data_IF_834983559757
#
_entry.id   IF_834983559757
#
_cell.length_a   1.000
_cell.length_b   1.000
_cell.length_c   1.000
_cell.angle_alpha   90.00
_cell.angle_beta   90.00
_cell.angle_gamma   90.00
#
_symmetry.space_group_name_H-M   'P 1'
#
loop_
_entity.id
_entity.type
_entity.pdbx_description
1 polymer ?
#
# COMPACT_ATOMS: atom_id res chain seq x y z
N UNK A 1 26.43 -53.94 -26.47
CA UNK A 1 27.76 -52.96 -26.07
C UNK A 1 27.29 -52.72 -24.45
N UNK A 2 27.98 -53.29 -23.58
CA UNK A 2 28.91 -54.03 -22.60
C UNK A 2 30.44 -53.03 -23.13
N UNK A 3 30.12 -52.34 -21.88
CA UNK A 3 31.94 -51.97 -21.24
C UNK A 3 31.55 -51.69 -19.76
N UNK A 4 32.26 -52.50 -18.84
CA UNK A 4 32.49 -52.25 -17.42
C UNK A 4 34.10 -51.72 -17.06
N UNK A 5 34.23 -51.71 -16.16
CA UNK A 5 36.03 -51.35 -15.35
C UNK A 5 35.80 -50.50 -14.10
N UNK A 6 35.84 -50.66 -13.01
CA UNK A 6 36.55 -50.79 -11.94
C UNK A 6 37.71 -50.00 -12.47
N UNK A 7 38.85 -49.29 -11.54
CA UNK A 7 38.93 -49.58 -9.83
C UNK A 7 39.70 -48.34 -9.89
N UNK A 8 39.87 -47.85 -8.41
CA UNK A 8 40.60 -47.67 -6.74
C UNK A 8 41.70 -46.81 -6.99
N UNK A 9 41.88 -46.23 -6.06
CA UNK A 9 43.14 -45.93 -4.95
C UNK A 9 44.09 -44.88 -5.45
N UNK A 10 44.55 -43.44 -4.56
CA UNK A 10 45.77 -43.41 -4.32
C UNK A 10 45.40 -42.17 -3.39
N UNK A 11 45.47 -42.18 -2.06
CA UNK A 11 46.02 -41.72 -1.32
C UNK A 11 47.52 -40.45 -1.68
N UNK A 12 47.18 -39.25 -1.64
CA UNK A 12 48.69 -38.45 -1.39
C UNK A 12 48.66 -37.50 -0.40
N UNK A 13 48.79 -37.65 1.40
CA UNK A 13 49.24 -37.02 1.68
C UNK A 13 49.76 -35.19 1.17
N UNK A 14 49.17 -34.48 1.14
CA UNK A 14 50.24 -33.00 1.45
C UNK A 14 49.82 -32.07 2.76
N UNK A 15 50.38 -32.18 3.61
CA UNK A 15 50.75 -31.33 4.54
C UNK A 15 50.81 -29.51 3.79
N UNK A 16 50.17 -28.77 3.77
CA UNK A 16 50.55 -27.52 3.60
C UNK A 16 50.22 -26.88 4.71
N UNK A 17 50.93 -26.34 5.58
CA UNK A 17 51.10 -24.80 6.32
C UNK A 17 50.35 -24.05 5.94
N UNK A 18 49.16 -23.30 6.83
CA UNK A 18 48.35 -22.39 6.21
C UNK A 18 49.40 -21.31 7.59
N UNK A 19 49.73 -20.30 7.02
CA UNK A 19 50.35 -18.90 7.45
C UNK A 19 49.33 -18.17 8.22
N UNK A 20 49.81 -18.10 9.09
CA UNK A 20 48.83 -17.41 10.10
C UNK A 20 48.79 -15.61 10.13
N UNK A 21 49.50 -15.37 9.23
CA UNK A 21 49.88 -14.21 9.34
C UNK A 21 48.84 -13.09 8.03
N UNK A 22 48.27 -13.98 7.23
CA UNK A 22 46.86 -13.60 6.08
C UNK A 22 45.84 -13.28 6.85
N UNK A 23 44.91 -13.73 8.17
CA UNK A 23 43.81 -13.60 8.50
C UNK A 23 44.17 -12.52 9.24
N UNK A 24 44.71 -11.69 10.08
CA UNK A 24 44.99 -10.35 11.03
C UNK A 24 44.71 -9.50 9.78
N UNK A 25 45.26 -9.31 8.18
CA UNK A 25 44.91 -7.98 7.37
C UNK A 25 43.35 -8.05 6.67
N UNK A 26 42.87 -9.53 6.79
CA UNK A 26 41.45 -9.13 6.41
C UNK A 26 40.14 -8.82 7.19
N UNK A 27 40.82 -8.81 8.41
CA UNK A 27 39.69 -8.42 9.21
C UNK A 27 39.31 -6.39 9.03
N UNK A 28 41.11 -6.52 9.50
CA UNK A 28 40.78 -4.55 8.54
C UNK A 28 40.72 -4.16 7.79
N UNK A 29 40.62 -4.77 7.04
CA UNK A 29 40.22 -4.27 5.58
C UNK A 29 38.67 -4.29 5.49
N UNK A 30 37.81 -5.47 6.11
CA UNK A 30 36.43 -5.70 6.03
C UNK A 30 35.97 -4.25 7.12
N UNK A 31 36.94 -3.99 8.37
CA UNK A 31 36.41 -3.38 9.34
C UNK A 31 36.44 -1.37 8.76
N UNK A 32 37.53 -1.34 7.84
CA UNK A 32 37.96 -0.08 6.93
C UNK A 32 36.59 0.32 6.04
N UNK A 33 36.65 -0.91 5.12
CA UNK A 33 35.31 -0.58 4.19
C UNK A 33 33.82 -0.52 4.68
N UNK A 34 33.72 -1.02 5.83
CA UNK A 34 32.45 -0.99 6.59
C UNK A 34 32.47 0.77 6.96
N UNK A 35 33.18 1.35 7.72
CA UNK A 35 33.36 2.32 7.70
C UNK A 35 33.45 3.12 6.68
N UNK A 36 33.69 3.67 5.74
CA UNK A 36 33.96 3.70 4.50
C UNK A 36 32.39 4.44 4.01
N UNK A 37 31.64 2.66 3.73
CA UNK A 37 30.65 2.42 3.16
C UNK A 37 29.45 3.34 4.19
N UNK A 38 29.49 3.02 5.47
CA UNK A 38 28.65 4.14 6.55
C UNK A 38 28.88 5.72 6.24
N UNK A 39 30.13 6.07 6.61
CA UNK A 39 30.46 7.61 6.27
C UNK A 39 30.18 7.98 5.03
N UNK A 40 30.05 7.40 3.72
CA UNK A 40 29.47 7.60 2.58
C UNK A 40 28.06 7.70 2.76
N UNK A 41 27.46 7.01 3.27
CA UNK A 41 25.77 6.87 3.92
C UNK A 41 25.47 8.29 4.46
N UNK A 42 26.62 8.30 5.78
CA UNK A 42 25.72 9.34 6.30
C UNK A 42 26.57 11.12 5.57
N UNK A 43 27.34 10.72 4.65
CA UNK A 43 27.62 12.31 3.79
C UNK A 43 26.60 12.45 3.09
N UNK A 44 26.20 11.33 2.15
CA UNK A 44 24.62 11.15 1.16
C UNK A 44 23.51 11.44 1.96
N UNK A 45 23.40 10.88 3.05
CA UNK A 45 22.63 11.60 3.78
C UNK A 45 22.69 13.04 4.26
N UNK A 46 23.45 13.98 4.54
CA UNK A 46 23.82 15.16 4.91
C UNK A 46 23.61 16.22 4.09
N UNK A 47 24.27 16.16 2.45
CA UNK A 47 23.84 16.34 1.77
C UNK A 47 22.75 16.67 1.17
N UNK A 48 21.78 15.46 1.11
CA UNK A 48 20.39 15.02 0.56
C UNK A 48 19.09 16.17 2.03
N UNK A 49 19.92 16.77 2.96
CA UNK A 49 19.38 16.83 3.80
C UNK A 49 19.40 18.61 3.57
N UNK A 50 20.25 19.20 2.89
CA UNK A 50 20.98 20.49 2.58
C UNK A 50 19.84 20.75 2.13
N UNK A 51 19.53 20.10 0.79
CA UNK A 51 18.82 20.44 -0.29
C UNK A 51 17.34 20.13 -0.12
N UNK A 52 16.66 19.85 0.96
CA UNK A 52 15.48 19.72 1.70
C UNK A 52 14.82 20.11 2.94
N UNK A 53 14.79 21.60 3.73
CA UNK A 53 14.69 22.09 4.81
C UNK A 53 13.50 21.27 5.53
N UNK A 54 12.59 21.51 4.45
CA UNK A 54 11.19 21.11 4.96
C UNK A 54 11.55 18.99 5.28
N UNK A 55 11.42 18.82 4.26
CA UNK A 55 11.75 17.05 4.35
C UNK A 55 12.66 16.73 6.03
N UNK A 56 13.08 17.71 6.64
CA UNK A 56 14.00 17.82 7.28
C UNK A 56 12.79 17.68 8.64
N UNK A 57 12.08 18.49 8.64
CA UNK A 57 11.47 18.78 9.10
C UNK A 57 10.58 17.57 9.85
N UNK A 58 10.03 17.35 8.68
CA UNK A 58 8.83 15.89 8.47
C UNK A 58 9.62 15.00 9.19
N UNK A 59 11.20 14.63 8.98
CA UNK A 59 11.99 13.89 9.95
C UNK A 59 11.91 13.78 11.23
N UNK A 60 12.51 15.17 11.89
CA UNK A 60 12.22 15.37 12.80
C UNK A 60 11.20 15.07 13.97
N UNK A 61 10.12 15.17 12.95
CA UNK A 61 8.86 15.16 13.97
C UNK A 61 8.38 14.18 14.08
N UNK A 62 9.04 13.03 13.04
CA UNK A 62 7.99 11.82 12.97
C UNK A 62 7.52 10.79 14.13
N UNK A 63 8.46 10.90 14.66
CA UNK A 63 8.46 10.14 16.37
C UNK A 63 7.41 10.70 17.00
N UNK A 64 6.73 11.31 16.66
CA UNK A 64 5.97 12.22 17.45
C UNK A 64 4.57 11.40 16.86
N UNK A 65 4.70 11.52 15.16
CA UNK A 65 3.33 10.81 14.82
C UNK A 65 2.58 9.50 15.71
N UNK A 66 1.55 9.75 15.55
CA UNK A 66 0.96 8.39 15.54
C UNK A 66 1.38 6.75 14.95
N UNK A 67 1.55 5.77 15.14
CA UNK A 67 2.04 4.75 14.83
C UNK A 67 1.22 3.84 13.94
N UNK A 68 -0.42 4.08 14.46
CA UNK A 68 -1.92 3.71 14.03
C UNK A 68 -1.83 4.49 12.73
N UNK A 69 -1.27 5.73 12.14
CA UNK A 69 -1.63 6.05 10.80
C UNK A 69 0.03 5.96 10.39
N UNK A 70 1.26 5.94 10.87
CA UNK A 70 2.39 6.32 9.96
C UNK A 70 3.23 4.71 9.82
N UNK A 71 2.63 3.73 10.43
CA UNK A 71 3.15 2.68 10.23
C UNK A 71 2.08 1.64 9.68
N UNK A 72 0.99 2.05 9.11
CA UNK A 72 0.00 1.46 8.83
C UNK A 72 0.44 0.69 7.16
N UNK A 73 -0.47 -0.05 7.09
CA UNK A 73 -0.05 -0.53 5.42
C UNK A 73 -0.48 -0.04 4.67
N UNK A 74 -0.06 0.62 3.40
CA UNK A 74 0.08 1.09 2.10
C UNK A 74 0.18 0.37 0.62
N UNK A 75 -1.16 0.19 0.34
CA UNK A 75 -1.10 -0.85 -0.94
C UNK A 75 -0.97 0.20 -2.44
N UNK A 76 -0.83 -1.04 -3.55
CA UNK A 76 -0.81 -0.28 -4.78
C UNK A 76 -2.53 -0.31 -5.07
N UNK A 77 -2.60 0.84 -6.02
CA UNK A 77 -4.00 0.75 -6.78
C UNK A 77 -4.16 -0.72 -7.36
N UNK A 78 -3.36 -0.85 -7.99
CA UNK A 78 -3.00 -2.35 -8.74
C UNK A 78 -3.34 -3.88 -7.93
N UNK A 79 -3.03 -3.69 -6.60
CA UNK A 79 -3.08 -4.69 -5.91
C UNK A 79 -4.87 -4.29 -4.91
N UNK A 80 -5.06 -3.38 -5.48
CA UNK A 80 -6.67 -2.52 -4.72
C UNK A 80 -8.06 -2.89 -5.65
N UNK A 81 -7.58 -3.24 -6.59
CA UNK A 81 -8.56 -3.12 -7.87
C UNK A 81 -9.80 -4.02 -7.34
N UNK A 82 -10.07 -5.29 -6.85
CA UNK A 82 -10.90 -5.91 -6.59
C UNK A 82 -11.79 -5.51 -5.74
N UNK A 83 -11.11 -4.55 -4.99
CA UNK A 83 -11.96 -3.93 -3.99
C UNK A 83 -12.42 -2.41 -4.02
N UNK A 84 -11.50 -2.28 -4.93
CA UNK A 84 -11.86 -0.82 -5.06
C UNK A 84 -12.67 -0.33 -6.57
N UNK A 85 -11.80 0.01 -7.33
CA UNK A 85 -11.97 -0.38 -8.76
C UNK A 85 -13.54 -1.30 -9.04
N UNK A 86 -13.21 -2.40 -8.88
CA UNK A 86 -14.18 -3.49 -9.07
C UNK A 86 -15.23 -3.43 -8.36
N UNK A 87 -15.17 -3.06 -7.03
CA UNK A 87 -16.71 -2.72 -6.19
C UNK A 87 -17.03 -1.17 -6.91
N UNK A 88 -16.62 -0.59 -7.77
CA UNK A 88 -17.45 0.82 -7.85
C UNK A 88 -18.54 0.97 -8.48
N UNK A 89 -19.62 1.77 -8.37
CA UNK A 89 -20.59 1.81 -9.46
C UNK A 89 -20.36 3.23 -10.43
N UNK A 90 -21.11 3.13 -11.74
CA UNK A 90 -20.47 3.67 -13.00
C UNK A 90 -20.27 5.28 -12.50
N UNK A 91 -21.23 5.98 -11.61
CA UNK A 91 -21.28 7.29 -11.88
C UNK A 91 -19.91 7.92 -10.83
N UNK A 92 -19.19 8.77 -11.38
CA UNK A 92 -18.50 9.62 -10.34
C UNK A 92 -18.39 11.27 -10.57
N UNK A 93 -18.35 11.52 -9.53
CA UNK A 93 -19.03 12.58 -9.20
C UNK A 93 -17.09 13.44 -9.03
N UNK A 94 -17.07 14.91 -9.11
CA UNK A 94 -15.47 15.36 -8.64
C UNK A 94 -16.09 16.72 -7.21
N UNK A 95 -15.51 16.41 -6.31
CA UNK A 95 -15.86 17.57 -5.24
C UNK A 95 -14.28 18.15 -4.44
N UNK A 96 -14.65 19.15 -3.75
CA UNK A 96 -13.56 19.37 -2.72
C UNK A 96 -13.81 18.75 -1.48
N UNK A 97 -13.27 17.85 -0.83
CA UNK A 97 -13.36 17.71 0.78
C UNK A 97 -12.31 17.44 1.60
N UNK A 98 -12.47 17.57 2.65
CA UNK A 98 -11.69 17.08 3.51
C UNK A 98 -11.52 15.66 3.61
N UNK A 99 -10.14 15.15 3.77
CA UNK A 99 -9.66 13.86 3.39
C UNK A 99 -9.41 13.29 4.66
N UNK A 100 -9.81 12.95 5.88
CA UNK A 100 -8.96 11.78 7.07
C UNK A 100 -7.70 11.67 6.55
N UNK A 101 -6.61 11.37 7.28
CA UNK A 101 -5.64 10.37 6.93
C UNK A 101 -5.87 8.97 7.01
N UNK A 102 -6.50 8.70 8.17
CA UNK A 102 -6.76 7.24 8.10
C UNK A 102 -7.71 6.49 7.29
N UNK A 103 -8.70 7.69 6.00
CA UNK A 103 -9.20 7.01 4.75
C UNK A 103 -8.16 6.61 3.69
N UNK A 104 -6.82 7.16 4.07
CA UNK A 104 -5.87 6.86 2.75
C UNK A 104 -5.55 5.74 2.78
N UNK A 105 -5.57 4.60 1.74
CA UNK A 105 -5.16 3.82 1.94
C UNK A 105 -4.34 2.58 0.91
N UNK A 106 -3.92 3.75 -0.19
CA UNK A 106 -3.37 2.96 -1.09
C UNK A 106 -2.64 4.32 -2.01
N UNK A 107 -1.75 4.00 -3.26
CA UNK A 107 -0.66 4.82 -4.17
C UNK A 107 -0.89 4.98 -5.44
N UNK A 108 -0.66 4.87 -6.47
CA UNK A 108 -0.91 4.78 -7.58
C UNK A 108 0.60 4.05 -8.21
N UNK A 109 1.41 4.28 -7.75
CA UNK A 109 2.91 3.77 -7.47
C UNK A 109 3.80 4.53 -6.61
N UNK A 110 4.95 3.53 -6.19
CA UNK A 110 5.95 3.49 -5.27
C UNK A 110 7.29 3.53 -5.28
N UNK A 111 7.59 3.61 -6.67
CA UNK A 111 8.55 3.26 -7.81
C UNK A 111 10.27 3.87 -6.92
N UNK A 112 10.30 4.86 -5.96
CA UNK A 112 11.41 5.20 -5.56
C UNK A 112 11.41 4.38 -4.17
N UNK A 113 10.60 3.71 -3.68
CA UNK A 113 10.75 3.15 -2.85
C UNK A 113 10.06 1.64 -2.64
N UNK A 114 10.23 0.69 -3.30
CA UNK A 114 9.27 -0.30 -4.06
C UNK A 114 9.29 -1.11 -2.67
N UNK A 115 9.97 -1.41 -1.73
CA UNK A 115 9.76 -2.45 -0.50
C UNK A 115 9.30 -1.69 0.32
N UNK A 116 8.68 -0.66 0.70
CA UNK A 116 8.31 0.03 1.35
C UNK A 116 6.57 -0.22 1.63
N UNK A 117 6.71 -0.36 2.77
CA UNK A 117 5.14 -1.07 2.92
C UNK A 117 4.39 -0.14 4.02
N UNK A 118 4.98 1.02 4.47
CA UNK A 118 4.07 1.96 5.55
C UNK A 118 4.45 3.17 4.92
N UNK A 119 3.73 4.29 5.26
CA UNK A 119 4.06 5.95 5.47
C UNK A 119 5.05 6.10 5.70
N UNK A 120 5.49 5.80 6.97
CA UNK A 120 6.83 5.77 7.52
C UNK A 120 8.14 5.07 6.59
N UNK A 121 7.83 3.94 6.03
CA UNK A 121 9.00 3.71 5.13
C UNK A 121 9.19 4.06 3.87
N UNK A 122 7.67 4.28 3.54
CA UNK A 122 8.06 5.16 1.99
C UNK A 122 8.59 6.68 2.27
N UNK A 123 8.23 7.66 3.26
CA UNK A 123 9.02 9.20 3.66
C UNK A 123 10.52 8.27 3.23
N UNK A 124 11.42 7.14 3.83
CA UNK A 124 12.71 6.94 3.97
C UNK A 124 13.07 7.19 2.41
N UNK A 125 12.39 6.96 1.65
CA UNK A 125 12.99 6.49 0.29
C UNK A 125 12.77 8.16 -0.42
N UNK A 126 12.18 9.51 0.37
CA UNK A 126 11.76 10.36 -0.51
C UNK A 126 13.65 11.49 -0.61
N UNK A 127 13.48 12.30 -1.46
CA UNK A 127 14.42 12.90 -1.56
C UNK A 127 14.29 14.39 -1.18
N UNK A 128 13.05 15.04 -1.53
CA UNK A 128 12.22 15.93 -1.17
C UNK A 128 13.01 17.27 -1.88
N UNK A 129 14.07 17.23 -2.84
CA UNK A 129 14.83 18.76 -3.75
C UNK A 129 13.85 19.43 -3.60
N UNK A 130 14.12 20.89 -2.90
CA UNK A 130 13.48 21.93 -3.21
C UNK A 130 12.10 22.47 -2.39
N UNK A 131 12.09 21.64 -1.49
CA UNK A 131 11.23 21.73 -0.50
C UNK A 131 11.44 22.51 0.55
N UNK A 132 11.21 24.01 0.77
CA UNK A 132 11.17 24.44 1.50
C UNK A 132 9.83 24.78 2.48
N UNK A 133 10.03 25.69 3.45
CA UNK A 133 9.03 26.03 4.56
C UNK A 133 7.47 26.04 3.80
N UNK A 134 7.60 26.59 2.92
CA UNK A 134 5.99 26.43 1.79
C UNK A 134 5.87 25.63 1.93
N UNK A 135 6.32 24.53 1.27
CA UNK A 135 5.81 22.87 1.62
C UNK A 135 5.23 22.73 2.60
N UNK A 136 5.67 22.77 3.79
CA UNK A 136 4.84 22.59 5.19
C UNK A 136 3.86 23.14 5.41
N UNK A 137 3.99 24.40 5.02
CA UNK A 137 2.84 25.25 4.80
C UNK A 137 1.58 24.78 3.57
N UNK A 138 1.86 24.24 2.68
CA UNK A 138 1.13 23.70 1.84
C UNK A 138 0.41 22.47 2.16
N UNK A 139 0.85 21.48 3.60
CA UNK A 139 0.22 20.39 3.83
C UNK A 139 -0.99 21.09 4.97
N UNK A 140 -0.30 22.18 5.33
CA UNK A 140 -1.44 22.45 6.20
C UNK A 140 -2.75 23.79 5.82
N UNK A 141 -1.95 24.01 4.78
CA UNK A 141 -3.06 24.60 3.83
C UNK A 141 -4.41 24.14 3.39
N UNK A 142 -6.00 24.53 3.17
CA UNK A 142 -6.54 24.15 2.37
C UNK A 142 -5.89 24.23 1.29
N UNK A 143 -6.08 22.76 0.21
CA UNK A 143 -5.21 22.39 -1.17
C UNK A 143 -5.70 22.64 -2.08
N UNK A 144 -6.97 22.98 -2.70
CA UNK A 144 -7.71 23.21 -3.46
C UNK A 144 -7.33 22.79 -5.15
N UNK A 145 -6.71 24.27 -5.86
CA UNK A 145 -6.41 24.26 -7.37
C UNK A 145 -4.87 24.40 -6.85
N UNK A 146 -4.42 25.00 -5.53
CA UNK A 146 -2.95 25.15 -5.24
C UNK A 146 -1.98 23.92 -5.92
N UNK A 147 -0.61 24.39 -6.73
CA UNK A 147 0.28 23.88 -7.25
C UNK A 147 1.18 23.95 -5.73
N UNK A 148 1.33 22.26 -5.91
CA UNK A 148 2.56 21.93 -5.05
C UNK A 148 3.87 22.83 -5.13
N UNK A 149 4.58 23.30 -3.95
CA UNK A 149 5.59 24.75 -3.93
C UNK A 149 6.89 24.02 -4.18
N UNK A 150 6.88 22.91 -5.43
CA UNK A 150 8.01 22.19 -5.92
C UNK A 150 8.71 22.66 -7.40
N UNK A 151 9.64 22.91 -7.75
CA UNK A 151 9.57 23.56 -9.46
C UNK A 151 9.12 22.47 -10.58
N UNK A 152 9.11 21.20 -10.05
CA UNK A 152 8.64 20.26 -11.33
C UNK A 152 7.48 19.22 -10.65
N UNK A 153 6.77 20.28 -9.79
CA UNK A 153 5.24 19.73 -9.65
C UNK A 153 4.21 20.00 -10.38
N UNK A 154 3.48 19.50 -11.15
CA UNK A 154 2.51 19.36 -11.80
C UNK A 154 1.02 18.87 -11.44
N UNK A 155 0.02 20.31 -11.63
CA UNK A 155 -1.27 19.43 -10.79
C UNK A 155 -1.51 19.50 -9.45
N UNK A 156 -3.37 20.22 -9.13
CA UNK A 156 -3.28 20.26 -7.35
C UNK A 156 -3.45 18.43 -7.43
N UNK A 157 -3.50 18.37 -5.83
CA UNK A 157 -3.28 17.37 -5.22
C UNK A 157 -4.90 16.39 -5.49
N UNK A 158 -4.92 15.46 -6.61
CA UNK A 158 -6.10 14.51 -6.85
C UNK A 158 -6.10 12.92 -6.33
N UNK A 159 -7.03 12.86 -5.86
CA UNK A 159 -7.42 11.52 -4.65
C UNK A 159 -8.67 11.02 -5.10
N UNK A 160 -8.72 9.59 -5.55
CA UNK A 160 -10.02 8.93 -5.54
C UNK A 160 -10.60 8.27 -4.67
N UNK A 161 -11.93 8.38 -3.79
CA UNK A 161 -12.81 7.41 -3.29
C UNK A 161 -13.88 6.88 -3.65
N UNK A 162 -13.47 5.18 -2.73
CA UNK A 162 -14.48 4.15 -3.73
C UNK A 162 -14.88 3.93 -1.91
N UNK A 163 -16.19 4.25 -1.69
CA UNK A 163 -16.42 4.32 -0.39
C UNK A 163 -16.21 5.23 0.40
N UNK A 164 -15.36 5.23 1.80
CA UNK A 164 -14.74 5.68 2.84
C UNK A 164 -13.04 5.51 1.87
N UNK A 165 -12.61 4.50 1.86
CA UNK A 165 -11.47 4.51 1.53
C UNK A 165 -10.61 5.68 0.00
N UNK A 166 -9.74 5.84 0.16
CA UNK A 166 -8.92 6.88 -0.42
C UNK A 166 -7.53 6.19 -1.34
N UNK A 167 -7.74 6.31 -2.45
CA UNK A 167 -5.96 5.99 -3.07
C UNK A 167 -5.68 7.55 -3.42
N UNK A 168 -4.35 7.32 -3.84
CA UNK A 168 -3.63 8.76 -4.58
C UNK A 168 -3.40 8.82 -5.82
N UNK A 169 -4.40 9.31 -6.66
CA UNK A 169 -4.24 9.41 -8.18
C UNK A 169 -3.02 10.12 -8.81
N UNK A 170 -2.29 11.64 -8.42
CA UNK A 170 -0.92 11.70 -8.36
C UNK A 170 0.06 12.49 -6.89
N UNK A 171 0.84 12.98 -7.60
CA UNK A 171 1.84 13.69 -6.62
C UNK A 171 1.92 12.53 -5.21
N UNK A 172 2.38 11.34 -5.15
CA UNK A 172 2.31 10.12 -3.98
C UNK A 172 3.44 10.97 -3.30
N UNK A 173 4.74 10.86 -4.15
CA UNK A 173 5.38 12.15 -2.94
C UNK A 173 5.32 13.26 -1.78
N UNK A 174 4.29 13.90 -2.02
CA UNK A 174 4.08 15.01 -1.80
C UNK A 174 2.48 14.45 -0.62
N UNK A 175 1.84 13.42 -1.13
CA UNK A 175 0.72 12.84 0.16
C UNK A 175 1.72 12.09 1.02
N UNK A 176 2.55 11.38 0.98
CA UNK A 176 3.55 10.56 2.23
C UNK A 176 4.02 11.32 2.82
N UNK A 177 4.27 12.86 2.34
CA UNK A 177 5.47 13.60 2.95
C UNK A 177 3.87 14.10 3.85
N UNK A 178 2.57 14.74 3.21
CA UNK A 178 2.29 15.41 3.76
C UNK A 178 1.16 14.72 4.92
N UNK A 179 0.98 12.96 4.64
CA UNK A 179 0.66 12.36 5.96
C UNK A 179 1.58 11.75 7.08
N UNK A 180 2.53 12.06 6.76
CA UNK A 180 3.51 12.06 7.82
C UNK A 180 3.47 13.09 8.64
N UNK A 181 3.90 14.49 8.03
CA UNK A 181 3.63 15.53 9.03
C UNK A 181 1.99 15.99 9.71
N UNK A 182 1.29 16.17 8.97
CA UNK A 182 0.38 16.20 9.30
C UNK A 182 -0.12 15.24 10.80
N UNK A 183 0.27 13.82 10.78
CA UNK A 183 -0.02 12.78 11.47
C UNK A 183 0.77 13.35 12.84
N UNK A 184 2.05 14.12 12.68
CA UNK A 184 2.52 14.44 13.65
C UNK A 184 1.99 15.59 14.50
N UNK A 185 1.71 16.76 13.62
CA UNK A 185 1.25 17.88 13.83
C UNK A 185 -0.24 17.77 14.81
N UNK A 186 -0.90 16.91 14.21
CA UNK A 186 -2.75 17.05 14.69
C UNK A 186 -3.12 15.62 14.90
N UNK A 187 -1.93 14.74 14.86
CA UNK A 187 -2.32 12.90 15.54
C UNK A 187 -3.12 12.51 14.82
N UNK A 188 -4.20 11.65 15.43
CA UNK A 188 -5.09 10.44 14.72
C UNK A 188 -6.40 10.97 14.20
N UNK A 189 -7.06 12.65 14.47
CA UNK A 189 -7.94 13.06 13.81
C UNK A 189 -6.95 14.20 12.56
N UNK A 190 -5.90 13.78 12.12
CA UNK A 190 -5.36 15.03 10.71
C UNK A 190 -6.24 14.93 9.63
N UNK A 191 -6.33 15.65 9.16
CA UNK A 191 -7.12 15.81 7.77
C UNK A 191 -6.34 16.25 7.00
N UNK A 192 -6.10 16.16 5.75
CA UNK A 192 -5.89 16.89 4.22
C UNK A 192 -7.38 17.93 3.91
N UNK A 193 -6.91 19.55 3.66
CA UNK A 193 -8.40 20.12 4.18
C UNK A 193 -8.44 20.32 2.43
N UNK A 194 -9.68 20.62 1.98
CA UNK A 194 -10.05 20.91 0.69
C UNK A 194 -9.45 20.11 -0.41
N UNK A 195 -9.18 18.70 -0.42
CA UNK A 195 -8.29 18.12 -1.42
C UNK A 195 -9.68 17.38 -2.98
N UNK A 196 -9.23 17.58 -3.59
CA UNK A 196 -9.73 17.34 -5.33
C UNK A 196 -10.07 15.78 -5.23
N UNK A 197 -11.31 15.53 -5.07
CA UNK A 197 -11.74 14.09 -4.67
C UNK A 197 -12.61 13.37 -5.99
N UNK A 198 -12.32 12.47 -6.71
CA UNK A 198 -13.29 11.59 -7.74
C UNK A 198 -13.76 10.77 -6.74
N UNK A 199 -14.71 10.56 -6.49
CA UNK A 199 -15.84 10.09 -5.96
C UNK A 199 -16.74 9.20 -6.71
N UNK A 200 -16.53 8.02 -5.99
CA UNK A 200 -17.54 6.23 -6.46
C UNK A 200 -17.81 5.87 -5.77
N UNK A 201 -19.20 5.64 -5.81
CA UNK A 201 -19.70 5.19 -4.92
C UNK A 201 -19.40 3.75 -5.33
N UNK A 202 -19.20 2.41 -4.17
CA UNK A 202 -19.39 1.57 -3.98
C UNK A 202 -20.34 0.36 -3.75
N UNK A 203 -20.41 -1.07 -4.22
CA UNK A 203 -21.48 -2.18 -3.76
C UNK A 203 -21.78 -2.61 -2.31
N UNK A 204 -22.11 -1.84 -1.54
CA UNK A 204 -21.96 -1.56 -0.52
C UNK A 204 -22.46 -2.93 0.26
N UNK A 205 -23.57 -3.93 -0.50
CA UNK A 205 -23.25 -4.99 0.21
C UNK A 205 -22.32 -6.11 0.04
N UNK A 206 -21.17 -5.87 -0.56
CA UNK A 206 -20.07 -6.38 -0.96
C UNK A 206 -19.28 -5.85 0.59
N UNK A 207 -19.58 -4.72 0.62
CA UNK A 207 -18.61 -4.31 1.53
C UNK A 207 -18.61 -5.18 2.92
N UNK A 208 -20.20 -5.15 2.90
CA UNK A 208 -20.63 -5.60 4.55
C UNK A 208 -20.00 -7.09 4.36
N UNK A 209 -20.15 -8.03 3.47
CA UNK A 209 -19.84 -9.14 3.59
C UNK A 209 -18.52 -9.58 3.45
N UNK A 210 -17.77 -8.55 3.48
CA UNK A 210 -15.83 -8.63 3.66
C UNK A 210 -15.74 -7.73 5.28
N UNK A 211 -16.99 -6.55 5.71
CA UNK A 211 -16.61 -6.38 7.22
C UNK A 211 -16.80 -7.40 8.08
N UNK A 212 -18.02 -8.74 7.68
CA UNK A 212 -18.71 -9.19 8.86
C UNK A 212 -17.68 -10.40 8.51
N UNK A 213 -17.39 -10.57 7.53
CA UNK A 213 -16.28 -11.80 7.20
C UNK A 213 -15.09 -11.51 7.53
N UNK A 214 -14.09 -10.19 7.80
CA UNK A 214 -13.32 -9.92 8.49
C UNK A 214 -13.50 -10.04 10.50
N UNK A 215 -14.91 -9.64 10.86
CA UNK A 215 -15.12 -9.46 12.48
C UNK A 215 -15.53 -11.27 13.23
N UNK A 216 -15.07 -12.01 12.08
CA UNK A 216 -15.33 -13.75 12.35
C UNK A 216 -13.71 -14.20 12.57
N UNK A 217 -12.60 -12.90 12.21
CA UNK A 217 -11.48 -13.24 12.02
C UNK A 217 -10.68 -14.00 10.57
N UNK A 218 -11.51 -13.83 9.79
CA UNK A 218 -11.75 -14.65 8.56
C UNK A 218 -10.51 -13.98 7.67
N UNK A 219 -9.84 -13.92 6.33
CA UNK A 219 -9.15 -13.63 5.84
C UNK A 219 -9.79 -13.37 4.91
N UNK A 220 -9.94 -12.31 4.16
CA UNK A 220 -10.92 -12.17 2.54
C UNK A 220 -10.38 -11.85 1.33
N UNK A 221 -10.27 -12.63 0.47
CA UNK A 221 -10.71 -12.35 -0.52
C UNK A 221 -11.07 -11.97 -2.11
N UNK A 222 -11.30 -11.07 -2.87
CA UNK A 222 -12.04 -10.19 -3.59
C UNK A 222 -11.22 -10.89 -5.59
N UNK A 223 -12.08 -11.62 -6.06
CA UNK A 223 -12.13 -11.55 -7.63
C UNK A 223 -12.45 -10.76 -8.42
N UNK A 224 -12.08 -10.25 -9.57
CA UNK A 224 -12.28 -9.46 -10.67
C UNK A 224 -12.29 -9.96 -12.08
N UNK A 225 -12.74 -9.83 -12.65
CA UNK A 225 -12.99 -10.30 -14.43
C UNK A 225 -12.32 -9.20 -15.04
N UNK A 226 -12.40 -9.77 -16.86
CA UNK A 226 -11.20 -8.90 -17.51
C UNK A 226 -11.39 -7.15 -17.63
N UNK A 227 -13.01 -6.61 -17.19
CA UNK A 227 -13.55 -5.51 -17.62
C UNK A 227 -13.17 -4.58 -15.85
N UNK A 228 -11.92 -5.42 -15.13
CA UNK A 228 -12.30 -5.09 -14.01
C UNK A 228 -13.34 -5.16 -12.60
N UNK A 229 -14.52 -5.90 -13.20
CA UNK A 229 -15.17 -5.79 -12.03
C UNK A 229 -15.47 -6.74 -10.92
N UNK A 230 -15.73 -6.79 -9.66
CA UNK A 230 -15.32 -7.85 -8.71
C UNK A 230 -16.73 -8.15 -8.54
N UNK A 231 -16.48 -10.00 -8.97
CA UNK A 231 -17.57 -10.99 -9.28
C UNK A 231 -17.51 -12.09 -8.35
N UNK A 232 -16.83 -11.98 -7.73
CA UNK A 232 -16.48 -13.29 -6.22
C UNK A 232 -16.17 -12.24 -5.11
N UNK A 233 -16.56 -12.81 -4.31
CA UNK A 233 -15.93 -12.24 -2.79
C UNK A 233 -15.54 -14.01 -2.11
N UNK A 234 -14.64 -13.94 -1.84
CA UNK A 234 -14.10 -15.80 -0.67
C UNK A 234 -13.47 -14.79 0.41
N UNK A 235 -13.76 -15.82 1.70
CA UNK A 235 -13.55 -15.14 3.37
C UNK A 235 -13.00 -16.60 3.63
N UNK A 236 -12.11 -17.16 4.33
CA UNK A 236 -10.94 -18.39 4.55
C UNK A 236 -10.76 -17.83 6.06
N UNK A 237 -11.46 -19.35 6.54
CA UNK A 237 -10.78 -19.75 7.98
C UNK A 237 -10.30 -20.79 8.24
N UNK A 238 -9.93 -21.26 9.34
CA UNK A 238 -8.74 -22.27 9.30
C UNK A 238 -9.80 -23.92 9.06
N UNK A 239 -10.92 -23.50 9.36
CA UNK A 239 -12.27 -24.59 8.89
C UNK A 239 -12.82 -24.73 7.55
N UNK A 240 -13.10 -23.74 7.01
CA UNK A 240 -13.75 -23.68 5.62
C UNK A 240 -13.46 -22.21 4.86
N UNK A 241 -14.04 -22.41 3.70
CA UNK A 241 -13.70 -21.49 2.69
C UNK A 241 -14.97 -20.97 2.54
N UNK A 242 -15.82 -19.77 2.58
CA UNK A 242 -16.87 -19.18 2.08
C UNK A 242 -16.71 -18.44 0.86
N UNK A 243 -18.15 -18.78 0.19
CA UNK A 243 -18.18 -17.82 -0.72
C UNK A 243 -19.13 -16.97 -1.15
N UNK A 244 -19.35 -15.79 -2.13
CA UNK A 244 -20.23 -15.16 -2.66
C UNK A 244 -19.78 -14.47 -3.86
N UNK A 245 -21.08 -14.71 -4.91
CA UNK A 245 -21.22 -14.27 -5.86
C UNK A 245 -21.53 -12.75 -5.90
N UNK A 246 -20.99 -11.75 -6.65
CA UNK A 246 -21.32 -10.50 -6.84
C UNK A 246 -22.03 -10.02 -8.46
N UNK A 247 -23.04 -9.79 -8.15
CA UNK A 247 -23.82 -9.52 -8.96
C UNK A 247 -24.04 -7.98 -9.10
N UNK A 248 -24.22 -7.18 -9.89
CA UNK A 248 -24.58 -5.64 -9.58
C UNK A 248 -24.43 -5.09 -7.99
N UNK A 249 -25.76 -4.93 -7.18
CA UNK A 249 -25.59 -4.80 -6.44
C UNK A 249 -26.19 -6.11 -5.13
N UNK A 250 -26.02 -6.98 -5.87
CA UNK A 250 -26.67 -8.44 -5.28
C UNK A 250 -25.64 -9.18 -4.84
N UNK A 251 -25.56 -9.48 -3.74
CA UNK A 251 -24.45 -10.62 -2.53
C UNK A 251 -25.03 -12.21 -2.26
N UNK A 252 -25.18 -13.04 -3.59
CA UNK A 252 -25.52 -14.34 -3.38
C UNK A 252 -24.25 -15.06 -2.84
N UNK A 253 -24.66 -15.91 -1.59
CA UNK A 253 -23.81 -16.80 -1.24
C UNK A 253 -23.79 -17.89 -2.05
N UNK A 254 -22.64 -18.40 -2.15
CA UNK A 254 -22.42 -19.51 -3.53
C UNK A 254 -22.76 -20.70 -2.32
N UNK A 255 -23.69 -21.82 -1.94
CA UNK A 255 -23.55 -22.61 -1.27
C UNK A 255 -22.11 -23.98 -1.31
N UNK A 256 -21.15 -23.66 -0.15
CA UNK A 256 -20.16 -24.49 -0.44
C UNK A 256 -20.44 -25.54 -1.03
N UNK A 257 -19.70 -26.23 -1.89
CA UNK A 257 -19.76 -26.95 -2.39
C UNK A 257 -19.56 -28.90 -1.85
N UNK A 258 -21.15 -29.31 -1.09
CA UNK A 258 -21.26 -30.20 -0.37
C UNK A 258 -21.11 -31.36 -0.72
N UNK A 259 -20.00 -32.14 -1.12
CA UNK A 259 -19.60 -33.45 -1.14
C UNK A 259 -18.11 -34.02 -1.33
N UNK A 260 -17.69 -34.78 -1.15
CA UNK A 260 -16.26 -35.70 -1.42
C UNK A 260 -16.16 -35.10 -2.84
N UNK A 261 -16.92 -35.00 -4.05
CA UNK A 261 -16.21 -34.83 -5.57
C UNK A 261 -15.40 -33.38 -5.07
N UNK A 262 -15.97 -32.51 -4.76
CA UNK A 262 -15.48 -31.49 -4.54
C UNK A 262 -14.07 -31.09 -3.72
N UNK A 263 -13.99 -32.15 -2.43
CA UNK A 263 -13.59 -32.04 -1.90
C UNK A 263 -11.96 -32.32 -2.21
N UNK A 264 -12.59 -33.46 -3.12
CA UNK A 264 -11.80 -34.51 -3.86
C UNK A 264 -11.18 -34.01 -4.97
N UNK A 265 -11.59 -32.76 -5.42
CA UNK A 265 -11.09 -32.06 -6.88
C UNK A 265 -9.70 -30.53 -5.74
N UNK A 266 -10.45 -30.42 -5.08
CA UNK A 266 -9.95 -29.57 -4.28
C UNK A 266 -8.65 -30.21 -3.82
N UNK A 267 -8.24 -31.28 -3.66
CA UNK A 267 -7.21 -32.18 -2.94
C UNK A 267 -6.47 -32.16 -4.35
N UNK A 268 -6.64 -32.54 -5.86
CA UNK A 268 -5.84 -32.28 -7.05
C UNK A 268 -5.49 -31.10 -7.36
N UNK A 269 -5.68 -30.04 -6.73
CA UNK A 269 -5.66 -28.59 -6.90
C UNK A 269 -6.39 -28.07 -8.32
N UNK A 270 -7.32 -28.84 -8.33
CA UNK A 270 -8.66 -28.43 -9.45
C UNK A 270 -9.00 -27.21 -9.17
N UNK A 271 -8.68 -26.08 -9.65
CA UNK A 271 -9.75 -24.75 -9.24
C UNK A 271 -11.07 -24.91 -9.68
N UNK A 272 -12.09 -24.43 -8.82
CA UNK A 272 -13.96 -24.79 -9.34
C UNK A 272 -13.43 -23.71 -10.80
N UNK A 273 -14.40 -24.59 -11.62
CA UNK A 273 -14.66 -23.83 -12.86
C UNK A 273 -15.04 -22.04 -12.64
N UNK A 274 -15.85 -21.81 -11.63
CA UNK A 274 -16.44 -20.52 -11.47
C UNK A 274 -14.69 -19.51 -11.05
N UNK A 275 -13.65 -19.94 -11.22
CA UNK A 275 -12.09 -19.70 -10.71
C UNK A 275 -11.73 -19.29 -12.09
N UNK A 276 -12.01 -19.70 -13.08
CA UNK A 276 -11.21 -19.20 -14.35
C UNK A 276 -11.24 -18.13 -14.80
N UNK A 277 -10.60 -17.22 -15.48
CA UNK A 277 -10.62 -15.90 -15.89
C UNK A 277 -10.72 -14.82 -14.97
N UNK A 278 -10.47 -15.12 -13.38
CA UNK A 278 -10.65 -14.38 -12.63
C UNK A 278 -9.02 -13.76 -11.98
N UNK A 279 -9.70 -12.57 -11.69
CA UNK A 279 -7.75 -12.29 -10.72
C UNK A 279 -8.38 -12.09 -9.30
N UNK A 280 -7.31 -13.05 -8.43
CA UNK A 280 -7.92 -13.00 -6.94
C UNK A 280 -6.91 -11.61 -6.72
N UNK A 281 -7.01 -11.11 -5.20
CA UNK A 281 -6.87 -10.45 -4.39
C UNK A 281 -7.03 -10.23 -2.94
N UNK A 282 -6.05 -10.59 -1.96
CA UNK A 282 -6.33 -10.76 -1.07
C UNK A 282 -6.39 -9.04 -0.61
N UNK A 283 -7.62 -8.60 -0.11
CA UNK A 283 -8.36 -7.33 0.73
C UNK A 283 -7.62 -7.08 1.79
N UNK A 284 -7.11 -6.37 2.35
CA UNK A 284 -5.97 -5.71 3.63
C UNK A 284 -7.51 -5.18 4.71
N UNK A 285 -7.01 -5.92 5.79
CA UNK A 285 -7.96 -5.28 7.27
C UNK A 285 -8.11 -3.98 7.04
N UNK A 286 -7.14 -3.49 7.17
CA UNK A 286 -7.50 -1.48 6.75
C UNK A 286 -7.85 -1.18 5.22
N UNK A 287 -8.31 -1.73 4.22
CA UNK A 287 -8.94 -1.52 3.75
C UNK A 287 -10.36 -1.69 3.59
N UNK A 288 -10.69 -3.04 4.27
CA UNK A 288 -12.03 -3.10 4.58
C UNK A 288 -12.65 -2.08 5.34
N UNK A 289 -12.18 -1.43 6.37
CA UNK A 289 -12.52 -0.71 7.26
C UNK A 289 -12.50 0.78 7.02
N UNK A 290 -11.20 1.35 6.03
CA UNK A 290 -11.82 2.27 5.18
C UNK A 290 -13.01 2.47 4.50
N UNK A 291 -13.63 0.95 3.63
CA UNK A 291 -14.17 0.91 2.52
C UNK A 291 -15.94 1.39 3.47
N UNK A 292 -15.75 0.64 4.55
CA UNK A 292 -17.00 0.69 5.84
C UNK A 292 -17.47 2.51 6.04
N UNK A 293 -15.93 2.93 7.01
CA UNK A 293 -16.13 3.93 7.25
C UNK A 293 -16.42 4.72 5.93
N UNK A 294 -17.64 5.48 5.47
CA UNK A 294 -17.42 6.34 4.72
C UNK A 294 -18.45 7.33 4.83
N UNK A 295 -18.56 7.17 6.41
CA UNK A 295 -19.21 8.80 7.45
C UNK A 295 -19.08 10.00 6.92
N UNK A 296 -17.38 10.11 7.19
CA UNK A 296 -17.18 11.50 7.00
C UNK A 296 -16.79 12.05 5.40
N UNK A 297 -17.37 11.62 4.16
CA UNK A 297 -17.83 11.53 3.17
C UNK A 297 -18.87 12.05 2.99
N UNK A 298 -20.18 10.91 3.15
CA UNK A 298 -21.45 11.39 3.12
C UNK A 298 -21.74 12.43 4.17
N UNK A 299 -21.40 12.88 5.34
CA UNK A 299 -21.31 14.13 5.83
C UNK A 299 -20.94 15.00 4.96
N UNK A 300 -20.06 15.24 4.21
CA UNK A 300 -19.52 16.31 3.22
C UNK A 300 -20.21 16.30 1.93
N UNK A 301 -20.84 15.15 1.55
CA UNK A 301 -21.91 15.45 0.29
C UNK A 301 -23.94 16.15 0.59
N UNK A 302 -23.72 15.60 1.72
CA UNK A 302 -24.94 16.38 2.65
C UNK A 302 -24.69 17.77 3.03
N UNK A 303 -23.38 18.36 3.52
CA UNK A 303 -23.08 19.31 3.80
C UNK A 303 -21.92 19.93 3.27
N UNK A 304 -21.83 20.36 1.66
CA UNK A 304 -20.70 20.48 1.16
C UNK A 304 -20.54 21.49 2.07
N UNK A 305 -18.85 21.52 2.95
CA UNK A 305 -18.03 22.44 3.37
C UNK A 305 -17.61 23.68 2.46
N UNK A 306 -17.27 23.20 0.92
CA UNK A 306 -16.25 24.07 -0.30
C UNK A 306 -18.16 24.12 -1.38
N UNK A 307 -18.38 25.14 -1.75
CA UNK A 307 -19.06 25.63 -2.45
C UNK A 307 -18.67 25.99 -3.45
N UNK A 308 -17.36 25.58 -4.29
CA UNK A 308 -16.84 25.69 -5.68
C UNK A 308 -16.58 24.40 -5.97
N UNK A 309 -15.94 24.15 -7.13
CA UNK A 309 -15.93 22.80 -8.13
C UNK A 309 -14.27 22.56 -9.03
N UNK A 310 -13.92 21.37 -8.20
CA UNK A 310 -12.52 21.32 -8.86
C UNK A 310 -12.85 21.53 -10.38
N UNK A 311 -11.49 22.14 -11.04
CA UNK A 311 -11.77 22.66 -12.43
C UNK A 311 -11.37 21.25 -13.66
#
# INVERSE_FOLDING_TARGET
MRYANRAAASVALRTKTEPKRVRRNLATTRDANARAEAMRDERVSADRHRDSPALQRIYDALDAAPSVIVDRPVALDRELTASTFGLRRSRENRIYADVPLTALVGLFHRTWAPDATTWRSLLGGLHGRGWGSETLAYFESEIGDSHFPAPAAAYPLILRAYGGAVVCVNGMHRLVAGVCWLAAQQGVEALLRKVELQVYDVKRAAVMVMVEAQGRGETVYAAFNANCETVLIRARSARADRYWHVDSDQIVPIPAPGGWYHAWRRWLGQRARAEAGVTWQAVPPTVIAALADDGWLRAQRIAPRYADSPR
#
